data_IF_064380255857
#
_entry.id   IF_064380255857
#
_cell.length_a   1.000
_cell.length_b   1.000
_cell.length_c   1.000
_cell.angle_alpha   90.00
_cell.angle_beta   90.00
_cell.angle_gamma   90.00
#
_symmetry.space_group_name_H-M   'P 1'
#
loop_
_entity.id
_entity.type
_entity.pdbx_description
1 polymer ?
#
# COMPACT_ATOMS: atom_id res chain seq x y z
N UNK A 1 -12.09 23.61 9.96
CA UNK A 1 -10.28 23.15 9.63
C UNK A 1 -10.91 21.71 10.02
N UNK A 2 -10.89 21.13 8.89
CA UNK A 2 -11.33 19.29 9.11
C UNK A 2 -10.02 18.31 9.23
N UNK A 3 -9.89 18.60 10.43
CA UNK A 3 -8.79 17.73 11.14
C UNK A 3 -8.52 15.90 10.48
N UNK A 4 -7.34 16.45 8.98
CA UNK A 4 -7.22 15.10 8.57
C UNK A 4 -6.55 14.50 9.81
N UNK A 5 -7.08 13.24 9.67
CA UNK A 5 -6.06 12.44 11.02
C UNK A 5 -4.94 11.81 10.84
N UNK A 6 -3.78 12.31 11.48
CA UNK A 6 -2.77 11.43 10.81
C UNK A 6 -2.86 10.08 11.40
N UNK A 7 -2.11 9.02 10.73
CA UNK A 7 -2.09 7.49 10.95
C UNK A 7 -1.05 7.13 10.72
N UNK A 8 -0.10 6.51 12.33
CA UNK A 8 1.04 5.54 11.72
C UNK A 8 0.49 4.18 10.62
N UNK A 9 1.61 3.61 9.57
CA UNK A 9 0.99 3.08 9.10
C UNK A 9 2.30 1.92 8.99
N UNK A 10 2.40 0.19 9.28
CA UNK A 10 3.14 -0.12 9.05
C UNK A 10 2.64 -1.25 7.98
N UNK A 11 3.90 -1.29 6.82
CA UNK A 11 3.23 -2.45 5.96
C UNK A 11 4.46 -3.37 5.67
N UNK A 12 3.60 -4.35 5.30
CA UNK A 12 4.97 -5.43 4.85
C UNK A 12 4.85 -5.99 3.71
N UNK A 13 6.03 -5.48 2.92
CA UNK A 13 6.06 -5.85 1.52
C UNK A 13 6.36 -7.55 1.37
N UNK A 14 4.97 -7.86 0.85
CA UNK A 14 5.18 -9.71 0.48
C UNK A 14 6.14 -10.11 -0.71
N UNK A 15 6.15 -11.11 -0.38
CA UNK A 15 7.88 -12.07 -0.97
C UNK A 15 8.54 -11.39 -0.30
N UNK A 16 9.44 -10.25 -0.01
CA UNK A 16 10.14 -9.75 0.85
C UNK A 16 10.39 -10.16 2.26
N UNK A 17 9.34 -10.02 2.98
CA UNK A 17 9.05 -9.66 4.41
C UNK A 17 9.48 -8.68 4.92
N UNK A 18 9.96 -7.36 4.12
CA UNK A 18 10.85 -5.70 4.34
C UNK A 18 9.48 -5.40 4.89
N UNK A 19 9.41 -4.67 6.21
CA UNK A 19 8.62 -3.97 6.71
C UNK A 19 8.88 -2.45 6.26
N UNK A 20 7.86 -1.24 5.67
CA UNK A 20 8.22 -0.28 6.02
C UNK A 20 7.15 0.41 7.05
N UNK A 21 7.51 1.64 7.08
CA UNK A 21 6.79 2.49 8.23
C UNK A 21 6.73 4.01 7.86
N UNK A 22 5.56 4.16 7.95
CA UNK A 22 5.10 5.75 7.30
C UNK A 22 4.28 6.52 8.88
N UNK A 23 4.02 7.57 8.57
CA UNK A 23 2.75 8.34 8.47
C UNK A 23 1.98 8.98 7.26
N UNK A 24 0.71 8.93 7.44
CA UNK A 24 -0.04 9.03 6.67
C UNK A 24 -1.22 10.18 6.66
N UNK A 25 -2.16 10.53 6.26
CA UNK A 25 -3.01 11.37 5.79
C UNK A 25 -3.99 10.85 5.70
N UNK A 26 -5.12 10.85 6.46
CA UNK A 26 -6.89 10.22 5.89
C UNK A 26 -7.27 11.03 4.77
N UNK A 27 -7.61 10.57 3.39
CA UNK A 27 -8.00 11.14 2.68
C UNK A 27 -9.80 10.96 2.36
N UNK A 28 -10.09 9.42 2.87
CA UNK A 28 -11.51 9.75 3.46
C UNK A 28 -11.54 7.84 3.62
N UNK A 29 -12.37 7.54 4.63
CA UNK A 29 -12.85 6.09 4.52
C UNK A 29 -14.40 6.08 4.17
N UNK A 30 -14.22 4.80 3.62
CA UNK A 30 -15.45 4.18 3.41
C UNK A 30 -16.21 2.69 3.60
N UNK A 31 -17.47 2.88 4.19
CA UNK A 31 -16.91 1.97 4.66
C UNK A 31 -17.66 0.40 3.32
N UNK A 32 -17.43 -0.46 3.06
CA UNK A 32 -17.63 -1.24 2.07
C UNK A 32 -18.12 -3.09 1.95
N UNK A 33 -18.12 -3.21 3.50
CA UNK A 33 -18.50 -4.53 3.75
C UNK A 33 -19.55 -4.31 4.83
N UNK A 34 -20.57 -5.21 5.29
CA UNK A 34 -21.56 -5.61 6.58
C UNK A 34 -20.63 -5.21 7.35
N UNK A 35 -21.39 -4.92 8.91
CA UNK A 35 -20.92 -4.60 10.19
C UNK A 35 -20.01 -5.89 10.79
N UNK A 36 -20.05 -7.21 9.97
CA UNK A 36 -19.54 -8.59 10.64
C UNK A 36 -18.20 -9.16 9.96
N UNK A 37 -17.80 -7.70 8.93
CA UNK A 37 -16.79 -8.08 8.69
C UNK A 37 -15.49 -7.94 8.80
N UNK A 38 -14.34 -8.42 9.41
CA UNK A 38 -13.05 -8.19 10.27
C UNK A 38 -12.06 -7.03 9.59
N UNK A 39 -12.82 -6.66 8.19
CA UNK A 39 -12.19 -5.52 7.09
C UNK A 39 -13.46 -4.76 6.88
N UNK A 40 -14.23 -3.81 7.46
CA UNK A 40 -15.58 -3.08 6.53
C UNK A 40 -15.19 -2.08 5.89
N UNK A 41 -14.19 -1.40 6.32
CA UNK A 41 -13.93 -0.44 6.09
C UNK A 41 -12.40 0.17 4.95
N UNK A 42 -12.38 0.69 3.82
CA UNK A 42 -11.50 0.95 3.24
C UNK A 42 -10.97 2.55 3.39
N UNK A 43 -9.61 2.33 3.84
CA UNK A 43 -9.30 3.68 3.95
C UNK A 43 -8.13 4.11 2.63
N UNK A 44 -8.53 5.83 2.19
CA UNK A 44 -7.53 5.94 1.13
C UNK A 44 -6.68 7.24 1.61
N UNK A 45 -5.23 6.65 1.54
CA UNK A 45 -4.17 7.72 2.70
C UNK A 45 -3.17 8.04 1.85
N UNK A 46 -2.56 9.10 2.35
CA UNK A 46 -1.43 9.87 1.76
C UNK A 46 -0.22 10.01 2.22
N UNK A 47 0.41 8.76 2.26
CA UNK A 47 1.96 9.49 2.88
C UNK A 47 2.42 10.74 3.14
N UNK A 48 2.90 11.60 4.68
CA UNK A 48 3.54 12.62 4.90
C UNK A 48 4.49 12.68 4.83
N UNK A 49 4.90 11.31 5.66
CA UNK A 49 6.12 11.07 6.05
C UNK A 49 6.24 9.38 5.80
N UNK A 50 7.68 9.57 5.35
CA UNK A 50 8.71 8.37 5.33
C UNK A 50 10.09 8.80 5.51
N UNK A 51 11.21 7.94 5.78
CA UNK A 51 12.18 8.39 5.61
C UNK A 51 12.35 7.55 4.31
N UNK A 52 13.88 7.85 3.86
CA UNK A 52 14.20 7.84 2.36
C UNK A 52 14.76 6.73 2.08
N UNK A 53 15.42 5.71 2.62
CA UNK A 53 15.38 4.32 3.38
C UNK A 53 14.12 3.50 2.71
N UNK A 54 13.22 3.79 3.34
CA UNK A 54 11.42 3.06 3.39
C UNK A 54 10.90 3.38 2.29
N UNK A 55 11.43 4.81 1.85
CA UNK A 55 11.22 5.20 0.17
C UNK A 55 11.67 4.44 -0.72
N UNK A 56 12.75 4.42 -0.79
CA UNK A 56 13.70 3.65 -1.91
C UNK A 56 13.27 1.75 -2.03
N UNK A 57 13.35 1.24 -0.88
CA UNK A 57 12.72 0.06 -0.42
C UNK A 57 11.49 0.06 -1.53
N UNK A 58 10.43 1.15 -0.94
CA UNK A 58 8.85 0.70 -1.64
C UNK A 58 9.16 1.01 -3.18
N UNK A 59 9.70 1.89 -3.77
CA UNK A 59 9.85 2.29 -4.59
C UNK A 59 10.56 0.78 -5.55
N UNK A 60 11.78 0.27 -5.03
CA UNK A 60 12.44 -0.76 -5.97
C UNK A 60 11.18 -2.26 -5.58
N UNK A 61 10.56 -2.06 -4.83
CA UNK A 61 9.59 -3.26 -4.54
C UNK A 61 8.52 -3.16 -6.05
N UNK A 62 8.10 -1.61 -5.80
CA UNK A 62 7.19 -1.59 -6.92
C UNK A 62 7.29 -1.45 -8.16
N UNK A 63 8.59 -1.35 -8.72
CA UNK A 63 9.11 -1.46 -9.87
C UNK A 63 9.57 -3.07 -10.22
N UNK A 64 9.43 -3.58 -9.43
CA UNK A 64 10.27 -5.05 -9.75
C UNK A 64 8.92 -6.19 -9.31
N UNK A 65 7.75 -5.76 -8.75
CA UNK A 65 6.61 -6.41 -9.28
C UNK A 65 5.70 -5.95 -10.14
N UNK A 66 5.82 -4.87 -10.97
CA UNK A 66 5.23 -4.59 -11.88
C UNK A 66 6.17 -5.29 -13.44
N UNK A 67 7.52 -5.31 -13.12
CA UNK A 67 8.39 -6.28 -13.91
C UNK A 67 7.97 -7.39 -14.22
N UNK A 68 7.20 -8.23 -12.70
CA UNK A 68 7.38 -9.42 -13.02
C UNK A 68 5.82 -9.85 -13.28
N UNK A 69 4.62 -8.78 -12.99
CA UNK A 69 3.32 -8.87 -13.49
C UNK A 69 3.19 -8.93 -15.10
N UNK A 70 4.07 -7.61 -16.16
CA UNK A 70 4.17 -7.64 -17.13
C UNK A 70 5.04 -8.86 -17.95
N UNK A 71 5.81 -9.15 -16.89
CA UNK A 71 6.39 -11.03 -17.55
C UNK A 71 5.46 -12.33 -17.08
N UNK A 72 4.39 -12.12 -16.44
CA UNK A 72 3.56 -13.03 -16.46
C UNK A 72 2.51 -12.81 -17.37
N UNK A 73 2.19 -11.57 -17.44
CA UNK A 73 0.82 -11.16 -18.87
C UNK A 73 1.26 -11.68 -20.14
N UNK A 74 3.09 -11.71 -20.67
CA UNK A 74 3.04 -11.41 -21.62
C UNK A 74 3.54 -13.15 -21.90
N UNK A 75 3.82 -14.23 -20.85
CA UNK A 75 3.80 -16.16 -21.22
C UNK A 75 2.28 -15.89 -21.49
N UNK A 76 0.92 -15.82 -20.47
CA UNK A 76 -0.28 -15.74 -20.10
C UNK A 76 -0.71 -15.55 -22.50
N UNK A 77 -0.59 -14.60 -22.83
CA UNK A 77 -0.65 -14.15 -23.79
C UNK A 77 0.08 -15.04 -24.57
N UNK A 78 0.98 -15.97 -24.62
CA UNK A 78 1.65 -16.15 -25.31
C UNK A 78 1.78 -18.50 -25.52
N UNK A 79 0.50 -18.43 -24.46
CA UNK A 79 0.30 -20.18 -24.54
C UNK A 79 -1.58 -19.92 -25.13
#
# INVERSE_FOLDING_TARGET
LQTKSAVSVQIELRSSGVTIQAVASTISCTKVQPENSETPYYLRLAFTKMNEQDRDLLIKHILFRQAEELRANNDLNRA
#
